data_IF_240783545779
#
_entry.id   IF_240783545779
#
_cell.length_a   1.000
_cell.length_b   1.000
_cell.length_c   1.000
_cell.angle_alpha   90.00
_cell.angle_beta   90.00
_cell.angle_gamma   90.00
#
_symmetry.space_group_name_H-M   'P 1'
#
loop_
_entity.id
_entity.type
_entity.pdbx_description
1 polymer ?
#
# COMPACT_ATOMS: atom_id res chain seq x y z
N UNK A 1 2.96 -3.79 -0.61
CA UNK A 1 3.97 -4.53 -1.10
C UNK A 1 5.11 -4.12 0.20
N UNK A 2 5.32 -2.49 -0.01
CA UNK A 2 6.90 -2.49 0.36
C UNK A 2 7.28 -2.93 1.71
N UNK A 3 6.69 -2.17 2.90
CA UNK A 3 6.45 -2.97 4.25
C UNK A 3 6.41 -4.02 4.37
N UNK A 4 5.84 -5.14 3.74
CA UNK A 4 5.76 -6.57 3.36
C UNK A 4 6.98 -7.14 3.41
N UNK A 5 7.62 -6.48 2.61
CA UNK A 5 8.90 -7.21 1.67
C UNK A 5 9.58 -6.46 2.93
N UNK A 6 10.04 -5.42 3.26
CA UNK A 6 10.62 -5.03 4.65
C UNK A 6 10.41 -6.30 5.59
N UNK A 7 8.90 -6.33 6.23
CA UNK A 7 8.75 -7.21 7.08
C UNK A 7 9.21 -8.74 6.77
N UNK A 8 9.61 -9.18 5.22
CA UNK A 8 10.05 -10.51 5.38
C UNK A 8 11.48 -10.73 4.85
N UNK A 9 12.44 -9.48 4.48
CA UNK A 9 13.79 -9.67 4.83
C UNK A 9 14.01 -9.20 6.56
N UNK A 10 13.28 -9.21 7.28
CA UNK A 10 13.24 -8.71 8.77
C UNK A 10 13.01 -10.27 9.46
N UNK A 11 12.68 -10.90 8.84
CA UNK A 11 11.72 -12.22 9.47
C UNK A 11 12.84 -13.87 8.92
N UNK A 12 13.18 -13.26 7.46
CA UNK A 12 14.35 -13.97 7.11
C UNK A 12 15.96 -14.09 7.65
N UNK A 13 15.79 -12.80 7.87
CA UNK A 13 17.33 -12.60 8.55
C UNK A 13 17.50 -12.09 9.61
N UNK A 14 16.00 -12.83 10.52
CA UNK A 14 15.89 -12.71 11.91
C UNK A 14 16.51 -11.41 13.13
N UNK A 15 16.25 -10.38 12.21
CA UNK A 15 16.30 -8.78 12.66
C UNK A 15 15.23 -8.00 13.86
N UNK A 16 16.05 -8.40 14.67
CA UNK A 16 15.19 -7.50 15.98
C UNK A 16 15.01 -6.16 15.85
N UNK A 17 13.55 -6.20 15.72
CA UNK A 17 12.55 -5.04 15.62
C UNK A 17 12.76 -4.16 17.05
N UNK A 18 13.12 -4.46 18.72
CA UNK A 18 13.43 -3.61 19.19
C UNK A 18 14.89 -3.09 19.39
N UNK A 19 16.01 -3.68 18.71
CA UNK A 19 17.55 -3.23 18.57
C UNK A 19 17.05 -1.93 17.01
N UNK A 20 17.50 -0.84 17.09
CA UNK A 20 17.09 0.20 16.57
C UNK A 20 18.38 0.20 16.01
N UNK A 21 19.63 0.23 16.16
CA UNK A 21 20.99 -0.07 15.41
C UNK A 21 20.44 -0.92 14.18
N UNK A 22 20.16 -2.41 14.76
CA UNK A 22 19.81 -3.59 13.92
C UNK A 22 18.58 -3.47 13.26
N UNK A 23 17.90 -2.82 13.16
CA UNK A 23 16.77 -1.84 12.59
C UNK A 23 17.52 -1.30 11.03
N UNK A 24 18.23 -0.02 11.79
CA UNK A 24 19.23 0.79 10.88
C UNK A 24 20.48 0.14 9.67
N UNK A 25 20.78 -1.10 10.57
CA UNK A 25 21.41 -1.42 9.66
C UNK A 25 20.85 -2.32 8.35
N UNK A 26 19.39 -3.18 8.96
CA UNK A 26 19.48 -3.67 7.87
C UNK A 26 18.46 -3.51 7.12
N UNK A 27 18.03 -2.31 7.18
CA UNK A 27 17.49 -1.14 6.10
C UNK A 27 18.63 -0.92 4.99
N UNK A 28 20.00 -0.93 5.51
CA UNK A 28 20.53 -0.24 4.12
C UNK A 28 21.13 -1.37 3.42
N UNK A 29 21.00 -2.78 3.63
CA UNK A 29 20.82 -3.95 3.22
C UNK A 29 19.47 -4.30 1.72
N UNK A 30 18.38 -3.33 2.15
CA UNK A 30 17.65 -3.46 1.28
C UNK A 30 16.81 -3.03 0.03
N UNK A 31 16.77 -3.22 -0.84
CA UNK A 31 16.51 -2.89 -1.90
C UNK A 31 15.10 -3.48 -2.53
N UNK A 32 14.37 -2.48 -2.92
CA UNK A 32 12.80 -2.95 -3.70
C UNK A 32 13.09 -1.95 -5.11
N UNK A 33 12.77 -2.86 -5.72
CA UNK A 33 11.98 -2.85 -7.19
C UNK A 33 10.34 -2.90 -7.75
N UNK A 34 10.06 -2.59 -8.33
CA UNK A 34 8.62 -2.95 -8.94
C UNK A 34 8.79 -3.04 -10.45
N UNK A 35 8.53 -3.97 -11.04
CA UNK A 35 7.65 -4.48 -12.69
C UNK A 35 6.68 -4.86 -12.52
N UNK A 36 6.29 -4.43 -14.08
CA UNK A 36 4.93 -4.80 -14.42
C UNK A 36 5.16 -5.74 -15.29
N UNK A 37 4.44 -7.27 -15.16
CA UNK A 37 4.02 -8.38 -16.29
C UNK A 37 2.76 -8.78 -16.16
N UNK A 38 2.23 -8.74 -17.29
CA UNK A 38 0.39 -9.12 -17.39
C UNK A 38 -0.41 -8.48 -16.64
N UNK A 39 -0.28 -7.08 -16.86
CA UNK A 39 -1.09 -6.30 -15.98
C UNK A 39 -0.90 -6.04 -14.44
N UNK A 40 -0.35 -7.24 -14.17
CA UNK A 40 0.00 -6.82 -12.67
C UNK A 40 1.60 -6.47 -12.11
N UNK A 41 1.49 -6.08 -11.07
CA UNK A 41 2.96 -5.61 -10.38
C UNK A 41 3.48 -6.52 -9.72
N UNK A 42 4.43 -6.73 -9.88
CA UNK A 42 5.61 -7.48 -9.11
C UNK A 42 6.29 -7.20 -8.18
N UNK A 43 6.98 -7.10 -7.01
CA UNK A 43 7.88 -6.63 -6.25
C UNK A 43 9.45 -7.58 -6.01
N UNK A 44 10.24 -6.70 -6.26
CA UNK A 44 11.75 -7.65 -6.03
C UNK A 44 12.20 -7.28 -4.57
N UNK A 45 12.48 -8.14 -4.01
CA UNK A 45 13.23 -7.54 -2.21
C UNK A 45 15.08 -8.27 -3.17
N UNK A 46 15.80 -7.23 -3.28
CA UNK A 46 17.04 -7.35 -3.30
C UNK A 46 17.41 -8.23 -5.10
N UNK A 47 16.61 -8.15 -5.57
CA UNK A 47 16.60 -9.05 -7.16
C UNK A 47 15.83 -10.23 -7.20
N UNK A 48 15.32 -10.49 -6.27
CA UNK A 48 14.53 -12.04 -5.92
C UNK A 48 13.30 -11.27 -5.86
N UNK A 49 11.86 -12.15 -6.79
CA UNK A 49 11.06 -11.99 -6.77
C UNK A 49 9.67 -12.46 -5.14
N UNK A 50 9.18 -11.39 -4.86
CA UNK A 50 8.85 -12.47 -3.42
C UNK A 50 7.58 -11.82 -3.39
N UNK A 51 6.88 -11.45 -4.57
CA UNK A 51 5.35 -11.69 -4.70
C UNK A 51 4.40 -11.91 -3.90
N UNK A 52 4.60 -13.58 -4.21
CA UNK A 52 3.85 -14.15 -3.43
C UNK A 52 3.94 -14.68 -1.55
N UNK A 53 4.95 -14.52 -1.73
CA UNK A 53 5.79 -14.89 -0.11
C UNK A 53 5.41 -13.51 0.52
N UNK A 54 5.25 -12.51 0.27
CA UNK A 54 5.55 -11.37 0.72
C UNK A 54 3.26 -10.96 1.64
N UNK A 55 2.71 -12.13 1.04
CA UNK A 55 1.35 -12.31 1.15
C UNK A 55 0.84 -13.27 2.19
N UNK A 56 1.72 -14.15 2.34
CA UNK A 56 1.79 -15.15 3.29
C UNK A 56 1.58 -14.54 4.81
N UNK A 57 1.14 -15.64 5.58
CA UNK A 57 0.11 -15.32 7.26
C UNK A 57 1.74 -14.95 8.22
N UNK A 58 3.07 -15.15 7.76
CA UNK A 58 3.88 -14.69 8.78
C UNK A 58 4.14 -13.60 8.54
N UNK A 59 4.06 -12.82 7.21
CA UNK A 59 4.50 -11.63 6.74
C UNK A 59 2.96 -10.62 7.34
N UNK A 60 1.76 -11.34 7.20
CA UNK A 60 0.98 -10.33 7.63
C UNK A 60 0.64 -9.81 9.27
N UNK A 61 1.21 -10.90 9.62
CA UNK A 61 1.09 -11.23 11.46
C UNK A 61 2.14 -9.78 11.97
N UNK A 62 3.10 -9.79 10.98
CA UNK A 62 4.35 -9.00 11.46
C UNK A 62 4.39 -7.34 10.57
N UNK A 63 3.81 -7.08 9.91
CA UNK A 63 3.72 -6.00 8.90
C UNK A 63 3.64 -4.89 9.74
N UNK A 64 2.40 -4.90 10.36
CA UNK A 64 1.69 -4.15 11.39
C UNK A 64 2.84 -3.06 12.23
N UNK A 65 3.63 -3.99 13.01
CA UNK A 65 4.61 -3.46 14.25
C UNK A 65 6.03 -3.19 12.98
N UNK A 66 6.29 -3.95 12.24
CA UNK A 66 7.60 -3.43 11.21
C UNK A 66 7.24 -1.94 10.63
N UNK A 67 6.15 -1.95 10.18
CA UNK A 67 5.63 -0.39 9.58
C UNK A 67 5.43 0.73 10.58
N UNK A 68 5.21 0.84 11.91
CA UNK A 68 5.44 1.64 12.76
C UNK A 68 6.34 2.40 13.11
N UNK A 69 7.76 1.22 12.76
CA UNK A 69 9.10 1.46 13.24
C UNK A 69 9.28 2.69 12.31
N UNK A 70 9.58 3.98 12.98
CA UNK A 70 10.17 5.46 12.47
C UNK A 70 11.10 5.11 11.30
N UNK A 71 12.68 4.60 11.64
CA UNK A 71 13.44 4.52 10.64
C UNK A 71 12.69 3.61 9.64
N UNK A 72 11.84 2.10 9.38
CA UNK A 72 11.47 1.33 8.38
C UNK A 72 10.99 2.69 7.62
N UNK A 73 10.30 3.35 8.18
CA UNK A 73 9.07 4.73 7.63
C UNK A 73 9.68 5.48 6.69
N UNK A 74 10.67 6.41 7.05
CA UNK A 74 12.00 6.82 6.63
C UNK A 74 12.44 6.40 5.27
N UNK A 75 12.66 5.16 5.86
CA UNK A 75 13.97 4.46 4.75
C UNK A 75 12.94 4.22 3.41
N UNK A 76 11.52 3.78 3.91
CA UNK A 76 10.75 3.65 2.53
C UNK A 76 9.80 4.55 2.09
N UNK A 77 9.73 6.04 2.88
CA UNK A 77 9.34 7.30 1.87
C UNK A 77 10.39 7.49 0.78
N UNK A 78 12.03 7.49 1.23
CA UNK A 78 12.92 7.90 0.58
C UNK A 78 12.63 6.90 -1.00
N UNK A 79 12.40 5.71 -0.51
CA UNK A 79 12.56 4.86 -1.48
C UNK A 79 11.46 4.89 -2.76
N UNK A 80 9.70 5.69 -2.08
CA UNK A 80 9.25 5.67 -2.94
C UNK A 80 9.46 6.86 -3.39
N UNK A 81 9.89 7.94 -2.90
CA UNK A 81 10.15 8.99 -3.55
C UNK A 81 11.14 8.87 -4.88
N UNK A 82 12.61 8.26 -4.55
CA UNK A 82 12.78 8.23 -5.61
C UNK A 82 12.27 7.45 -7.18
N UNK A 83 11.35 6.28 -6.57
CA UNK A 83 10.46 5.47 -7.67
C UNK A 83 9.77 6.44 -8.40
N UNK A 84 9.01 6.97 -7.85
CA UNK A 84 8.18 8.42 -8.33
C UNK A 84 8.62 9.26 -8.81
N UNK A 85 10.00 9.91 -8.62
CA UNK A 85 10.28 11.11 -10.01
C UNK A 85 10.70 10.76 -11.48
N UNK A 86 10.52 9.49 -11.84
CA UNK A 86 10.59 9.25 -13.13
C UNK A 86 9.79 8.69 -13.99
N UNK A 87 8.58 8.97 -13.68
CA UNK A 87 7.11 7.75 -14.01
C UNK A 87 5.61 8.30 -13.66
N UNK A 88 4.86 8.39 -14.83
CA UNK A 88 3.92 8.47 -14.72
C UNK A 88 3.34 7.06 -13.70
N UNK A 89 3.39 6.91 -12.80
CA UNK A 89 2.93 6.39 -11.29
C UNK A 89 1.58 6.24 -10.90
N UNK A 90 1.10 5.55 -10.60
CA UNK A 90 -0.32 5.17 -9.97
C UNK A 90 0.68 4.16 -8.29
N UNK A 91 0.50 4.98 -7.44
CA UNK A 91 0.66 4.56 -6.00
C UNK A 91 -0.37 4.02 -4.66
N UNK A 92 -0.48 2.81 -4.33
CA UNK A 92 -1.76 2.58 -3.29
C UNK A 92 -0.39 2.65 -2.24
N UNK A 93 -1.39 3.30 -0.70
CA UNK A 93 -0.92 3.22 0.60
C UNK A 93 -2.31 4.07 1.61
N UNK A 94 -1.27 4.36 2.64
CA UNK A 94 -1.83 5.13 3.64
C UNK A 94 -1.86 6.31 4.19
N UNK A 95 -0.66 6.28 3.55
CA UNK A 95 -0.20 8.12 3.43
C UNK A 95 0.63 8.65 2.28
N UNK A 96 0.56 8.05 1.26
CA UNK A 96 0.95 8.37 -0.26
C UNK A 96 0.71 9.94 -0.16
N UNK A 97 -0.54 10.37 -0.52
CA UNK A 97 -1.07 11.83 -0.71
C UNK A 97 -0.39 12.77 0.83
N UNK A 98 -0.29 12.68 1.70
CA UNK A 98 0.07 13.31 3.35
C UNK A 98 1.29 13.01 3.40
N UNK A 99 2.34 12.29 3.38
CA UNK A 99 3.36 12.19 3.76
C UNK A 99 4.22 11.64 2.55
N UNK A 100 4.46 11.20 1.57
CA UNK A 100 5.23 10.47 0.37
C UNK A 100 5.15 11.47 -0.74
N UNK A 101 3.96 12.23 -1.39
CA UNK A 101 3.78 12.54 -2.78
C UNK A 101 2.58 14.04 -1.98
N UNK A 102 3.38 14.68 -1.25
CA UNK A 102 2.27 16.04 -1.01
C UNK A 102 1.77 16.82 -2.16
N UNK A 103 2.80 16.78 -3.03
CA UNK A 103 2.51 17.23 -4.54
C UNK A 103 1.78 16.91 -5.72
N UNK A 104 1.57 15.45 -4.92
CA UNK A 104 0.99 14.60 -6.04
C UNK A 104 -0.67 14.98 -7.22
N UNK A 105 -0.28 15.10 -8.34
CA UNK A 105 -1.02 16.10 -9.46
C UNK A 105 -2.76 15.33 -8.96
N UNK A 106 -2.78 14.07 -8.76
CA UNK A 106 -4.41 13.61 -8.36
C UNK A 106 -3.88 12.83 -7.10
N UNK A 107 -4.89 13.14 -6.21
CA UNK A 107 -4.77 11.95 -4.89
C UNK A 107 -6.50 11.64 -4.78
N UNK A 108 -6.31 10.24 -4.72
CA UNK A 108 -7.59 9.74 -4.09
C UNK A 108 -7.64 9.08 -2.76
N UNK A 109 -8.76 9.32 -2.12
CA UNK A 109 -9.06 8.90 -0.76
C UNK A 109 -10.27 8.24 -0.99
N UNK A 110 -9.49 6.48 -0.62
CA UNK A 110 -10.86 5.45 -1.23
C UNK A 110 -11.51 5.07 -0.04
N UNK A 111 -12.69 5.17 0.39
CA UNK A 111 -13.17 4.54 1.67
C UNK A 111 -14.49 3.74 1.22
N UNK A 112 -15.41 2.66 1.94
CA UNK A 112 -15.85 2.23 2.23
C UNK A 112 -16.89 1.50 3.33
N UNK A 113 -18.07 1.63 3.44
CA UNK A 113 -18.63 1.09 4.47
C UNK A 113 -17.62 -0.05 5.00
N UNK A 114 -17.62 -0.10 6.56
CA UNK A 114 -16.78 -1.46 6.72
C UNK A 114 -17.78 -2.65 6.71
N UNK A 115 -18.48 -2.98 7.05
CA UNK A 115 -19.76 -4.29 6.80
C UNK A 115 -19.27 -4.61 5.15
N UNK A 116 -19.21 -3.86 4.15
CA UNK A 116 -18.92 -3.99 2.48
C UNK A 116 -17.51 -4.22 2.24
N UNK A 117 -16.49 -3.94 3.08
CA UNK A 117 -15.10 -4.23 3.35
C UNK A 117 -14.97 -5.52 4.12
N UNK A 118 -15.65 -6.08 4.93
CA UNK A 118 -15.42 -6.87 5.38
C UNK A 118 -16.09 -8.27 4.82
N UNK A 119 -17.52 -8.06 4.22
CA UNK A 119 -18.37 -8.67 2.74
C UNK A 119 -17.38 -9.27 1.80
N UNK A 120 -16.85 -8.25 1.12
CA UNK A 120 -15.62 -8.17 -0.20
C UNK A 120 -14.35 -8.97 0.27
N UNK A 121 -13.77 -9.14 1.51
CA UNK A 121 -12.66 -9.68 1.75
C UNK A 121 -13.09 -11.26 2.19
N UNK A 122 -14.18 -11.31 2.68
CA UNK A 122 -14.47 -12.67 3.37
C UNK A 122 -14.68 -13.36 1.72
N UNK A 123 -15.70 -13.10 0.98
CA UNK A 123 -15.76 -13.87 -0.56
C UNK A 123 -14.61 -13.84 -1.32
N UNK A 124 -13.49 -12.39 -1.09
CA UNK A 124 -12.25 -13.15 -1.42
C UNK A 124 -11.50 -14.63 -0.70
N UNK A 125 -11.26 -14.55 0.51
CA UNK A 125 -11.03 -15.94 1.40
C UNK A 125 -11.98 -17.37 0.57
N UNK A 126 -13.07 -17.33 0.87
CA UNK A 126 -14.03 -18.27 0.60
C UNK A 126 -13.34 -18.43 -1.13
N UNK A 127 -13.30 -17.69 -2.10
CA UNK A 127 -12.79 -17.97 -3.54
C UNK A 127 -11.22 -18.60 -3.17
N UNK A 128 -10.41 -18.78 -2.18
CA UNK A 128 -9.18 -19.26 -2.11
C UNK A 128 -8.98 -20.11 -1.51
N UNK A 129 -10.46 -21.10 -1.09
CA UNK A 129 -10.43 -22.10 -0.11
C UNK A 129 -10.47 -22.21 1.25
N UNK A 130 -10.40 -20.64 1.64
CA UNK A 130 -10.29 -20.52 3.28
C UNK A 130 -11.84 -20.90 3.65
N UNK A 131 -12.22 -21.86 4.11
CA UNK A 131 -14.05 -21.89 4.82
C UNK A 131 -14.05 -21.45 6.49
N UNK A 132 -12.96 -21.52 6.82
CA UNK A 132 -12.48 -21.59 8.38
C UNK A 132 -13.27 -20.29 8.86
N UNK A 133 -12.31 -18.98 8.07
CA UNK A 133 -12.82 -17.82 8.54
C UNK A 133 -13.83 -17.23 8.56
N UNK A 134 -14.94 -16.54 9.98
CA UNK A 134 -15.73 -15.76 9.28
C UNK A 134 -15.98 -14.62 9.38
N UNK A 135 -17.28 -14.13 8.72
CA UNK A 135 -17.36 -12.68 8.30
C UNK A 135 -17.01 -12.57 9.65
N UNK A 136 -17.39 -12.64 10.91
CA UNK A 136 -17.44 -11.24 12.16
C UNK A 136 -15.39 -11.64 12.23
N UNK A 137 -15.18 -12.16 12.15
CA UNK A 137 -13.27 -12.39 12.17
C UNK A 137 -12.69 -11.25 11.65
N UNK A 138 -12.96 -11.47 10.47
CA UNK A 138 -12.95 -10.98 9.04
C UNK A 138 -13.21 -9.02 9.23
N UNK A 139 -14.28 -8.87 10.07
CA UNK A 139 -14.72 -7.13 10.01
C UNK A 139 -14.03 -6.96 11.45
N UNK A 140 -14.26 -8.00 12.75
CA UNK A 140 -12.92 -7.32 13.35
C UNK A 140 -11.58 -6.99 13.52
N UNK A 141 -11.07 -8.00 12.46
CA UNK A 141 -9.69 -7.99 12.30
C UNK A 141 -9.31 -6.52 11.21
N UNK A 142 -10.17 -6.25 9.85
CA UNK A 142 -10.22 -4.80 9.59
C UNK A 142 -10.43 -3.47 10.33
N UNK A 143 -11.09 -3.80 11.15
CA UNK A 143 -11.06 -2.75 12.29
C UNK A 143 -10.53 -2.48 13.23
N UNK A 144 -9.54 -3.74 13.94
CA UNK A 144 -8.28 -3.16 14.63
C UNK A 144 -7.79 -2.84 14.07
N UNK A 145 -7.14 -3.46 12.06
CA UNK A 145 -6.12 -2.63 11.21
C UNK A 145 -6.53 -0.98 11.18
N UNK A 146 -7.91 -0.73 10.74
CA UNK A 146 -7.69 1.01 10.56
C UNK A 146 -8.22 1.36 11.83
N UNK A 147 -8.16 1.33 13.27
CA UNK A 147 -8.08 1.93 14.21
C UNK A 147 -6.60 1.91 14.35
N UNK A 148 -5.62 0.87 14.22
CA UNK A 148 -4.21 0.88 14.42
C UNK A 148 -3.24 2.02 13.41
N UNK A 149 -4.10 2.35 12.15
CA UNK A 149 -3.48 2.75 10.45
C UNK A 149 -3.78 3.95 11.03
N UNK A 150 -5.01 4.68 11.66
CA UNK A 150 -5.61 5.62 11.90
C UNK A 150 -4.69 6.78 12.92
N UNK A 151 -4.71 5.63 14.31
CA UNK A 151 -4.03 6.18 15.37
C UNK A 151 -2.36 6.08 15.78
N UNK A 152 -1.36 5.58 14.86
CA UNK A 152 -0.31 5.80 14.92
C UNK A 152 0.29 6.97 14.48
N UNK A 153 1.21 7.13 15.43
CA UNK A 153 1.89 8.35 15.75
C UNK A 153 2.69 9.00 14.50
N UNK A 154 3.28 7.72 13.67
CA UNK A 154 4.32 8.23 12.45
C UNK A 154 3.24 7.97 11.27
N UNK A 155 3.05 9.18 10.11
CA UNK A 155 2.23 8.77 9.17
C UNK A 155 1.04 8.09 9.54
N UNK A 156 -0.17 8.80 10.39
CA UNK A 156 -1.13 8.48 10.81
C UNK A 156 -2.18 8.02 9.39
N UNK A 157 -2.72 7.15 8.66
CA UNK A 157 -4.11 7.22 7.88
C UNK A 157 -5.23 8.08 7.84
N UNK A 158 -4.26 9.50 7.16
CA UNK A 158 -5.61 11.07 7.32
C UNK A 158 -5.66 10.84 5.77
N UNK A 159 -6.65 11.44 5.60
CA UNK A 159 -7.17 12.47 4.05
C UNK A 159 -6.02 13.65 3.79
N UNK A 160 -5.61 13.43 2.75
CA UNK A 160 -4.81 15.62 2.32
C UNK A 160 -6.02 16.02 2.27
N UNK A 161 -6.12 17.51 2.42
CA UNK A 161 -7.56 18.16 2.44
C UNK A 161 -7.39 17.96 0.63
N UNK A 162 -6.75 18.43 -0.75
CA UNK A 162 -6.88 18.04 -1.80
C UNK A 162 -6.92 16.66 -2.12
N UNK A 163 -7.45 15.88 -0.78
CA UNK A 163 -8.00 14.35 -1.97
C UNK A 163 -9.45 13.77 -2.19
N UNK A 164 -9.70 13.89 -3.50
CA UNK A 164 -10.86 13.44 -3.79
C UNK A 164 -11.30 12.07 -3.11
N UNK A 165 -12.15 12.48 -2.57
CA UNK A 165 -12.49 11.34 -1.84
C UNK A 165 -13.63 10.48 -2.97
N UNK A 166 -12.98 9.32 -2.97
CA UNK A 166 -14.09 8.11 -3.38
C UNK A 166 -14.52 6.89 -2.71
N UNK A 167 -15.61 7.70 -2.30
CA UNK A 167 -16.67 6.01 -1.81
C UNK A 167 -17.13 5.38 -2.58
N UNK A 168 -16.38 3.57 -2.20
CA UNK A 168 -17.10 2.79 -3.20
C UNK A 168 -17.83 1.37 -2.67
N UNK A 169 -18.71 1.84 -1.59
CA UNK A 169 -19.65 1.35 -1.03
C UNK A 169 -20.54 0.53 -1.92
N UNK A 170 -20.81 1.58 -2.98
CA UNK A 170 -22.31 0.89 -3.67
C UNK A 170 -21.53 1.23 -5.33
N UNK A 171 -20.43 1.15 -5.58
CA UNK A 171 -19.78 1.12 -6.95
C UNK A 171 -19.18 0.00 -7.47
N UNK A 172 -19.63 -0.71 -8.28
CA UNK A 172 -18.86 -1.40 -9.26
C UNK A 172 -17.13 -1.41 -9.55
N UNK A 173 -16.53 -2.70 -9.87
CA UNK A 173 -15.00 -2.20 -10.00
C UNK A 173 -15.11 -1.29 -11.10
N UNK A 174 -15.58 -1.47 -12.18
CA UNK A 174 -15.66 -0.41 -13.68
C UNK A 174 -16.86 0.62 -13.33
N UNK A 175 -17.21 1.29 -12.52
CA UNK A 175 -17.97 2.50 -12.07
C UNK A 175 -16.93 3.14 -11.00
N UNK A 176 -16.16 2.59 -10.37
CA UNK A 176 -15.12 3.06 -9.76
C UNK A 176 -13.99 3.28 -10.33
N UNK A 177 -13.47 2.32 -11.19
CA UNK A 177 -12.64 2.90 -12.50
C UNK A 177 -13.17 3.70 -13.14
N UNK A 178 -14.03 3.76 -13.92
CA UNK A 178 -14.27 5.15 -14.56
C UNK A 178 -14.69 6.44 -13.49
N UNK A 179 -14.77 6.37 -12.28
CA UNK A 179 -14.78 7.44 -11.82
C UNK A 179 -13.41 8.30 -11.44
N UNK A 180 -12.35 7.07 -11.43
CA UNK A 180 -11.31 7.29 -11.17
C UNK A 180 -10.60 7.96 -12.48
N UNK A 181 -10.70 7.44 -13.27
CA UNK A 181 -10.59 8.28 -14.95
C UNK A 181 -10.80 9.32 -15.35
N UNK A 182 -12.17 9.96 -14.92
CA UNK A 182 -12.28 10.89 -15.07
C UNK A 182 -11.88 12.21 -14.72
N UNK A 183 -11.61 11.49 -13.42
CA UNK A 183 -10.71 12.84 -12.31
C UNK A 183 -9.15 13.07 -12.92
N UNK A 184 -8.57 11.59 -13.79
CA UNK A 184 -7.14 11.81 -13.98
C UNK A 184 -6.81 11.79 -15.51
N UNK A 185 -7.98 12.13 -16.35
CA UNK A 185 -7.33 11.87 -17.74
C UNK A 185 -7.09 13.64 -18.47
N UNK A 186 -8.07 14.44 -17.37
CA UNK A 186 -7.88 15.64 -17.54
C UNK A 186 -6.05 16.65 -17.16
N UNK A 187 -5.70 15.55 -16.92
CA UNK A 187 -4.23 15.60 -16.16
C UNK A 187 -2.92 14.79 -17.21
N UNK A 188 -3.82 13.88 -18.17
CA UNK A 188 -3.00 12.91 -19.38
C UNK A 188 -3.32 13.87 -20.23
N UNK A 189 -4.25 14.28 -20.94
CA UNK A 189 -4.48 15.57 -22.00
C UNK A 189 -3.64 16.45 -22.14
N UNK A 190 -3.38 17.23 -20.97
CA UNK A 190 -2.26 18.20 -20.70
C UNK A 190 -0.87 17.93 -20.79
N UNK A 191 -0.43 16.63 -21.25
CA UNK A 191 1.04 15.88 -20.90
C UNK A 191 1.31 16.19 -22.74
N UNK A 192 0.08 15.91 -23.61
CA UNK A 192 0.48 15.21 -24.84
C UNK A 192 0.48 16.22 -26.04
N UNK A 193 0.16 17.87 -25.65
CA UNK A 193 0.14 19.14 -26.11
C UNK A 193 1.91 19.95 -25.78
N UNK A 194 2.05 19.14 -25.70
CA UNK A 194 3.96 19.72 -25.59
C UNK A 194 4.91 19.09 -26.29
N UNK A 195 5.44 19.12 -27.65
CA UNK A 195 6.31 18.92 -28.49
C UNK A 195 6.20 17.99 -29.75
N UNK A 196 5.44 18.43 -30.68
CA UNK A 196 5.65 17.87 -31.77
C UNK A 196 7.35 18.56 -31.97
N UNK A 197 7.98 17.21 -32.13
CA UNK A 197 8.94 17.43 -32.99
C UNK A 197 9.86 15.57 -33.48
#
# INVERSE_FOLDING_TARGET
AMYRAVTLYFLRNKVDIENEEAVKNALEHIELNFHARDYESHILLNGEEVSEEIRQMPVSERVSEVSAIKAVRKGMVKQQQRMGKSKNIVMDGRDIGTAVFEDAQVKFFMTADPKIRAERRHKELLSKGDEITTLEEVFENLAHRDYADTTRKESPLTRAEDAIVLDNTNLSQNEQLQFALDRVNPFLETQDQISIF
#
